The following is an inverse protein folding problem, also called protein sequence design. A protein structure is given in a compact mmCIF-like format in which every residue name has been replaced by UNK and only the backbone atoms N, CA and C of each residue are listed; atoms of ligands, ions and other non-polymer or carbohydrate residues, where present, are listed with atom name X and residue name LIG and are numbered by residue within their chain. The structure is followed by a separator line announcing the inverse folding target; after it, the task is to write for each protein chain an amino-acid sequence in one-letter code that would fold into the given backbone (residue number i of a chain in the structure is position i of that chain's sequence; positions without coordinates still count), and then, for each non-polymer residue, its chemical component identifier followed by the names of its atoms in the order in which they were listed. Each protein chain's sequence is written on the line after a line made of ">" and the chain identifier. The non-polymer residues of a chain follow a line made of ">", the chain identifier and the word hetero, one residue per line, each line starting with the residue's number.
data_IF_871227700924
#
_entry.id   IF_871227700924
#
_cell.length_a   1.000
_cell.length_b   1.000
_cell.length_c   1.000
_cell.angle_alpha   90.00
_cell.angle_beta   90.00
_cell.angle_gamma   90.00
#
_symmetry.space_group_name_H-M   'P 1'
#
loop_
_entity.id
_entity.type
_entity.pdbx_description
1 polymer ?
#
# COMPACT_ATOMS: atom_id res chain seq x y z
N UNK A 1 6.90 -5.25 -22.16
CA UNK A 1 6.78 -4.45 -21.01
C UNK A 1 6.60 -5.18 -19.93
N UNK A 2 7.06 -5.82 -19.12
CA UNK A 2 6.58 -6.26 -17.75
C UNK A 2 6.97 -5.40 -16.78
N UNK A 3 5.31 -5.09 -16.66
CA UNK A 3 5.62 -4.83 -14.82
C UNK A 3 5.63 -5.82 -13.89
N UNK A 4 6.34 -5.53 -13.07
CA UNK A 4 7.34 -6.49 -11.94
C UNK A 4 5.72 -6.20 -10.94
N UNK A 5 5.14 -7.64 -11.40
CA UNK A 5 3.77 -8.33 -10.33
C UNK A 5 5.04 -9.41 -9.60
N UNK A 6 5.87 -8.52 -7.95
CA UNK A 6 5.80 -8.94 -7.55
C UNK A 6 5.49 -8.44 -6.06
N UNK A 7 4.66 -8.20 -5.32
CA UNK A 7 5.86 -9.37 -3.84
C UNK A 7 4.30 -10.64 -3.85
N UNK A 8 4.79 -11.74 -3.60
CA UNK A 8 4.76 -12.30 -2.46
C UNK A 8 5.54 -13.20 -1.53
N UNK A 9 5.72 -12.58 -0.62
CA UNK A 9 6.95 -13.21 -0.18
C UNK A 9 7.81 -12.87 0.91
N UNK A 10 7.27 -12.57 2.22
CA UNK A 10 7.60 -12.65 3.50
C UNK A 10 7.36 -12.42 4.37
N UNK A 11 7.28 -13.74 4.90
CA UNK A 11 6.09 -14.06 6.58
C UNK A 11 5.79 -13.42 7.54
N UNK A 12 6.78 -12.39 7.47
CA UNK A 12 6.97 -11.74 8.62
C UNK A 12 6.85 -10.28 8.59
N UNK A 13 6.65 -9.64 7.52
CA UNK A 13 6.83 -8.21 7.10
C UNK A 13 5.62 -7.53 6.00
N UNK A 14 5.11 -8.48 5.53
CA UNK A 14 4.45 -8.29 4.28
C UNK A 14 3.60 -6.83 4.48
N UNK A 15 3.90 -5.81 4.31
CA UNK A 15 2.89 -4.47 4.45
C UNK A 15 1.79 -4.45 2.95
N UNK A 16 0.25 -5.39 3.46
CA UNK A 16 -0.50 -5.24 2.69
C UNK A 16 -1.28 -4.23 3.12
N UNK A 17 -1.40 -3.17 2.05
CA UNK A 17 -2.44 -2.14 2.68
C UNK A 17 -3.86 -2.50 2.22
N UNK A 18 -4.04 -3.78 1.15
CA UNK A 18 -5.40 -4.21 0.84
C UNK A 18 -5.96 -5.23 1.31
N UNK A 19 -5.00 -5.57 2.76
CA UNK A 19 -5.87 -6.83 3.20
C UNK A 19 -6.24 -6.21 4.59
N UNK A 20 -7.33 -6.56 4.62
CA UNK A 20 -8.23 -5.91 6.07
C UNK A 20 -7.57 -6.16 7.13
N UNK A 21 -6.65 -7.18 7.33
CA UNK A 21 -5.98 -8.00 8.65
C UNK A 21 -5.19 -6.67 8.80
N UNK A 22 -4.24 -6.16 7.58
CA UNK A 22 -3.14 -5.14 8.12
C UNK A 22 -3.84 -3.72 8.97
N UNK A 23 -5.38 -3.81 8.69
CA UNK A 23 -5.83 -2.68 9.14
C UNK A 23 -6.45 -3.25 10.59
N UNK A 24 -6.31 -4.15 11.43
CA UNK A 24 -6.69 -5.08 13.13
C UNK A 24 -5.60 -4.81 13.36
N UNK A 25 -3.99 -4.41 12.85
CA UNK A 25 -2.80 -4.72 13.68
C UNK A 25 -2.53 -3.01 14.67
N UNK A 26 -2.24 -3.42 15.70
CA UNK A 26 -1.72 -2.19 16.49
C UNK A 26 -1.26 -0.73 15.92
N UNK A 27 -2.15 0.45 16.72
CA UNK A 27 -1.47 1.38 16.25
C UNK A 27 0.57 1.13 15.87
N UNK A 28 1.59 1.31 16.88
CA UNK A 28 2.66 1.48 16.53
C UNK A 28 2.95 0.55 15.14
N UNK A 29 2.73 -0.40 14.99
CA UNK A 29 2.92 -1.55 14.02
C UNK A 29 2.51 -1.08 12.45
N UNK A 30 1.20 -0.45 12.27
CA UNK A 30 0.95 -0.06 11.40
C UNK A 30 1.76 1.78 10.85
N UNK A 31 1.75 2.29 11.66
CA UNK A 31 2.66 3.26 11.82
C UNK A 31 4.37 3.08 11.76
N UNK A 32 4.92 1.76 11.52
CA UNK A 32 6.06 0.55 11.00
C UNK A 32 6.31 0.72 10.15
N UNK A 33 4.96 0.46 9.25
CA UNK A 33 4.37 -0.12 7.94
C UNK A 33 4.81 1.37 7.28
N UNK A 34 4.07 2.32 7.52
CA UNK A 34 4.34 3.42 6.91
C UNK A 34 4.94 4.06 6.48
N UNK A 35 6.19 3.94 7.71
CA UNK A 35 7.77 4.41 8.18
C UNK A 35 8.39 3.95 7.01
N UNK A 36 8.65 2.52 6.56
CA UNK A 36 8.97 1.81 5.59
C UNK A 36 8.40 2.05 4.42
N UNK A 37 7.27 2.65 4.33
CA UNK A 37 6.76 2.55 2.27
C UNK A 37 7.03 4.27 2.38
N UNK A 38 7.40 4.93 3.33
CA UNK A 38 8.18 6.67 3.30
C UNK A 38 9.62 6.28 2.78
N UNK A 39 10.39 5.15 3.31
CA UNK A 39 11.48 5.22 2.67
C UNK A 39 11.80 4.51 1.15
N UNK A 40 10.88 4.21 0.47
CA UNK A 40 10.74 3.75 -0.97
C UNK A 40 10.52 5.44 -1.59
N UNK A 41 11.60 5.01 -3.02
CA UNK A 41 11.59 6.40 -3.68
C UNK A 41 10.23 6.43 -4.50
N UNK A 42 9.52 5.56 -4.60
CA UNK A 42 8.21 5.71 -5.66
C UNK A 42 6.59 4.90 -4.93
N UNK A 43 5.89 5.22 -4.70
CA UNK A 43 4.96 4.84 -4.59
C UNK A 43 4.58 3.39 -5.33
N UNK A 44 4.02 2.66 -4.12
CA UNK A 44 3.73 1.06 -4.61
C UNK A 44 2.54 0.65 -4.79
N UNK A 45 2.32 -0.15 -5.70
CA UNK A 45 1.01 -0.45 -6.41
C UNK A 45 0.43 -1.93 -5.68
N UNK A 46 -0.80 -1.49 -5.00
CA UNK A 46 -1.21 -2.92 -4.43
C UNK A 46 -2.60 -3.65 -5.18
N UNK A 47 -2.37 -4.70 -4.81
CA UNK A 47 -3.38 -5.34 -5.83
C UNK A 47 -4.52 -5.87 -4.67
N UNK A 48 -5.78 -5.54 -4.30
CA UNK A 48 -6.41 -6.07 -3.48
C UNK A 48 -7.06 -8.03 -4.30
N UNK A 49 -7.15 -8.92 -2.98
CA UNK A 49 -7.42 -9.80 -3.72
C UNK A 49 -9.22 -9.75 -3.62
N UNK A 50 -9.50 -10.66 -5.01
CA UNK A 50 -10.76 -10.21 -5.07
C UNK A 50 -11.97 -10.70 -3.76
N UNK A 51 -13.16 -9.73 -3.56
CA UNK A 51 -13.52 -9.99 -2.19
C UNK A 51 -13.56 -9.57 -0.90
N UNK A 52 -12.36 -9.11 -1.05
CA UNK A 52 -11.30 -9.07 0.53
C UNK A 52 -11.34 -7.24 0.49
N UNK A 53 -11.32 -6.09 -0.62
CA UNK A 53 -11.18 -4.62 -0.50
C UNK A 53 -12.37 -4.32 -0.86
N UNK A 54 -12.45 -2.73 0.09
CA UNK A 54 -12.96 -1.59 -0.36
C UNK A 54 -12.83 -1.15 -1.91
N UNK A 55 -12.04 -1.29 -2.63
CA UNK A 55 -11.42 -0.76 -3.51
C UNK A 55 -12.06 -2.02 -4.95
N UNK A 56 -13.56 -2.42 -4.57
CA UNK A 56 -14.00 -3.51 -5.19
C UNK A 56 -12.49 -4.63 -6.36
N UNK A 57 -11.46 -4.85 -5.97
CA UNK A 57 -10.30 -5.58 -6.81
C UNK A 57 -9.94 -4.42 -7.62
N UNK A 58 -9.86 -3.23 -7.80
CA UNK A 58 -9.06 -2.33 -8.12
C UNK A 58 -7.85 -2.65 -7.68
N UNK A 59 -6.58 -2.22 -8.60
CA UNK A 59 -5.36 -1.99 -7.96
C UNK A 59 -5.42 -0.76 -7.87
N UNK A 60 -4.72 0.05 -6.69
CA UNK A 60 -4.44 1.64 -6.20
C UNK A 60 -3.06 1.57 -6.00
N UNK A 61 -2.20 2.86 -5.94
CA UNK A 61 -1.18 3.29 -5.74
C UNK A 61 -1.32 4.18 -4.20
N UNK A 62 -0.24 3.27 -3.17
CA UNK A 62 -0.54 4.04 -1.63
C UNK A 62 0.25 5.09 -1.85
N UNK A 63 -0.03 6.65 -1.76
CA UNK A 63 0.37 7.58 -1.47
C UNK A 63 1.00 7.95 -0.16
N UNK A 64 2.01 7.61 -0.04
CA UNK A 64 2.26 8.05 1.65
C UNK A 64 3.32 9.02 2.37
N UNK A 65 3.94 10.03 0.95
CA UNK A 65 4.73 11.18 0.92
C UNK A 65 3.85 12.34 1.17
N UNK A 66 4.10 13.56 1.90
CA UNK A 66 2.80 14.25 2.27
C UNK A 66 3.11 14.64 0.01
N UNK A 67 3.91 14.83 -0.02
CA UNK A 67 4.78 15.69 -1.20
C UNK A 67 3.57 15.31 -2.47
N UNK A 68 3.07 13.71 -2.50
CA UNK A 68 2.54 12.92 -3.52
C UNK A 68 1.27 12.79 -3.24
N UNK A 69 0.69 13.43 -1.92
CA UNK A 69 -0.33 13.37 -1.54
C UNK A 69 -1.18 14.87 -2.03
N UNK A 70 -0.44 15.83 -1.36
CA UNK A 70 -0.80 16.97 -2.32
C UNK A 70 -0.66 16.95 -3.39
N UNK A 71 0.02 16.43 -4.37
CA UNK A 71 -0.02 16.43 -6.03
C UNK A 71 -1.10 16.01 -6.72
N UNK A 72 -1.55 15.26 -5.97
CA UNK A 72 -3.11 14.20 -6.33
C UNK A 72 -4.10 15.24 -5.58
N UNK A 73 -3.88 15.56 -4.61
CA UNK A 73 -5.55 16.17 -3.75
C UNK A 73 -5.48 17.61 -4.79
N UNK A 74 -4.29 18.62 -5.72
CA UNK A 74 -4.88 19.33 -5.95
C UNK A 74 -4.38 19.37 -7.65
N UNK A 75 -4.59 17.78 -8.58
CA UNK A 75 -4.78 17.76 -9.61
C UNK A 75 -5.58 16.06 -9.94
N UNK A 76 -7.14 16.18 -9.58
CA UNK A 76 -7.52 15.39 -9.70
C UNK A 76 -7.92 14.22 -11.20
#
# INVERSE_FOLDING_TARGET
>A
MTVPNQVSGDRAAHIDLADPAFWRLPRPERLGAFARLRELEAPVLFTPRPGTARTSGRPFYALVRHADVLTASRTP
#
